data_IF_529202378320
#
_entry.id   IF_529202378320
#
_cell.length_a   1.000
_cell.length_b   1.000
_cell.length_c   1.000
_cell.angle_alpha   90.00
_cell.angle_beta   90.00
_cell.angle_gamma   90.00
#
_symmetry.space_group_name_H-M   'P 1'
#
loop_
_entity.id
_entity.type
_entity.pdbx_description
1 polymer ?
#
# COMPACT_ATOMS: atom_id res chain seq x y z
N UNK A 1 -18.99 0.59 0.15
CA UNK A 1 -19.52 0.03 -1.24
C UNK A 1 -19.50 -1.38 -1.43
N UNK A 2 -20.56 -1.40 -2.11
CA UNK A 2 -20.90 -3.05 -2.45
C UNK A 2 -20.38 -2.74 -4.00
N UNK A 3 -19.84 -3.38 -4.64
CA UNK A 3 -19.06 -3.36 -5.94
C UNK A 3 -20.08 -4.10 -7.10
N UNK A 4 -20.84 -4.88 -6.47
CA UNK A 4 -21.67 -5.93 -7.29
C UNK A 4 -23.06 -5.36 -7.64
N UNK A 5 -23.50 -4.49 -6.14
CA UNK A 5 -24.35 -3.51 -6.63
C UNK A 5 -24.65 -2.21 -7.57
N UNK A 6 -22.74 -1.94 -7.92
CA UNK A 6 -22.62 -0.57 -8.50
C UNK A 6 -22.55 -1.46 -9.87
N UNK A 7 -21.99 -2.40 -10.08
CA UNK A 7 -21.97 -3.33 -11.26
C UNK A 7 -23.17 -3.20 -11.75
N UNK A 8 -23.90 -3.30 -11.56
CA UNK A 8 -25.46 -3.35 -12.15
C UNK A 8 -26.07 -1.93 -13.03
N UNK A 9 -25.40 -1.01 -12.56
CA UNK A 9 -25.46 0.23 -13.33
C UNK A 9 -24.36 0.36 -14.22
N UNK A 10 -22.88 -0.07 -13.84
CA UNK A 10 -21.82 0.50 -14.31
C UNK A 10 -21.37 -0.78 -14.45
N UNK A 11 -20.73 -1.56 -15.18
CA UNK A 11 -20.80 -3.34 -15.52
C UNK A 11 -18.88 -2.98 -15.47
N UNK A 12 -18.34 -2.21 -15.70
CA UNK A 12 -16.89 -1.48 -15.88
C UNK A 12 -16.09 -1.14 -14.13
N UNK A 13 -17.14 -0.89 -13.39
CA UNK A 13 -16.73 -0.32 -12.18
C UNK A 13 -16.00 -1.08 -11.30
N UNK A 14 -14.82 -1.53 -11.07
CA UNK A 14 -13.57 -1.60 -10.22
C UNK A 14 -13.67 -1.58 -8.92
N UNK A 15 -13.43 -0.35 -8.56
CA UNK A 15 -13.59 0.66 -7.05
C UNK A 15 -13.44 1.63 -7.46
N UNK A 16 -13.40 2.18 -5.72
CA UNK A 16 -13.76 3.64 -5.66
C UNK A 16 -12.02 4.14 -6.34
N UNK A 17 -10.87 3.52 -5.98
CA UNK A 17 -9.63 3.60 -6.05
C UNK A 17 -9.27 4.36 -7.68
N UNK A 18 -10.21 3.26 -8.52
CA UNK A 18 -9.64 3.34 -10.16
C UNK A 18 -10.33 4.25 -10.43
N UNK A 19 -12.15 4.27 -10.34
CA UNK A 19 -12.83 5.59 -10.66
C UNK A 19 -12.19 6.65 -10.36
N UNK A 20 -11.30 7.07 -9.09
CA UNK A 20 -10.75 8.19 -8.70
C UNK A 20 -10.01 9.00 -9.63
N UNK A 21 -8.85 7.21 -10.03
CA UNK A 21 -7.95 7.82 -11.02
C UNK A 21 -7.82 7.98 -12.40
N UNK A 22 -8.74 7.62 -12.88
CA UNK A 22 -9.40 7.27 -14.27
C UNK A 22 -10.20 9.29 -14.09
N UNK A 23 -10.82 9.42 -13.14
CA UNK A 23 -11.28 10.67 -13.34
C UNK A 23 -10.30 11.57 -13.13
N UNK A 24 -8.71 11.85 -12.75
CA UNK A 24 -8.06 12.29 -12.65
C UNK A 24 -6.63 12.33 -13.70
N UNK A 25 -7.35 11.39 -14.75
CA UNK A 25 -6.08 11.23 -15.57
C UNK A 25 -5.29 10.53 -15.00
N UNK A 26 -4.95 9.90 -14.43
CA UNK A 26 -3.51 9.24 -13.37
C UNK A 26 -3.77 7.72 -13.39
N UNK A 27 -2.48 7.06 -14.47
CA UNK A 27 -2.20 6.02 -14.37
C UNK A 27 -1.28 5.04 -13.71
N UNK A 28 -0.26 6.03 -12.64
CA UNK A 28 0.68 5.79 -11.85
C UNK A 28 -0.14 5.84 -10.58
N UNK A 29 -0.78 5.26 -10.19
CA UNK A 29 -1.31 5.30 -8.36
C UNK A 29 -0.59 3.94 -7.61
N UNK A 30 -0.98 3.82 -6.27
CA UNK A 30 -1.33 2.85 -5.31
C UNK A 30 -1.81 3.03 -4.61
N UNK A 31 -2.35 2.15 -4.00
CA UNK A 31 -2.74 1.67 -2.58
C UNK A 31 -1.91 1.82 -1.37
N UNK A 32 -1.90 2.54 -0.13
CA UNK A 32 -1.22 2.85 0.91
C UNK A 32 -2.42 2.50 1.57
N UNK A 33 -2.18 1.64 3.18
CA UNK A 33 -2.47 1.64 4.25
C UNK A 33 -1.77 2.28 4.99
N UNK A 34 -2.50 2.73 5.76
CA UNK A 34 -1.72 3.92 6.90
C UNK A 34 -2.15 3.61 8.32
N UNK A 35 -1.15 3.64 9.52
CA UNK A 35 -1.38 3.24 10.69
C UNK A 35 -0.63 4.06 11.33
N UNK A 36 -0.67 4.16 12.93
CA UNK A 36 -0.10 5.27 13.74
C UNK A 36 1.29 4.47 13.24
N UNK A 37 1.55 3.29 13.41
CA UNK A 37 2.94 2.48 13.69
C UNK A 37 3.65 2.32 12.67
N UNK A 38 2.76 2.55 11.64
CA UNK A 38 3.59 2.12 10.21
C UNK A 38 2.61 2.24 8.60
N UNK A 39 3.07 2.62 7.52
CA UNK A 39 2.75 2.40 6.42
C UNK A 39 2.97 1.30 5.79
N UNK A 40 1.86 0.76 4.93
CA UNK A 40 2.55 -0.31 3.90
C UNK A 40 1.90 0.37 2.08
N UNK A 41 2.90 0.09 1.39
CA UNK A 41 1.84 0.29 -0.60
C UNK A 41 2.32 -1.30 -0.70
N UNK A 42 1.52 -1.82 -1.72
CA UNK A 42 1.15 -2.49 -3.06
C UNK A 42 1.57 -2.30 -4.04
N UNK A 43 2.53 -2.98 -4.31
CA UNK A 43 2.82 -3.52 -5.94
C UNK A 43 1.38 -4.00 -7.30
N UNK A 44 0.84 -4.64 -6.48
CA UNK A 44 0.01 -5.32 -6.86
C UNK A 44 -1.50 -5.72 -5.79
N UNK A 45 -2.87 -5.51 -6.04
CA UNK A 45 -3.77 -5.39 -4.81
C UNK A 45 -4.98 -6.23 -4.90
N UNK A 46 -5.89 -5.70 -5.96
CA UNK A 46 -7.38 -6.98 -6.16
C UNK A 46 -7.09 -7.82 -7.69
N UNK A 47 -6.31 -8.60 -7.48
CA UNK A 47 -6.07 -9.14 -8.89
C UNK A 47 -5.42 -10.69 -8.13
N UNK A 48 -5.27 -11.34 -8.77
CA UNK A 48 -5.04 -13.08 -8.42
C UNK A 48 -3.39 -13.13 -7.95
N UNK A 49 -3.19 -14.50 -7.30
CA UNK A 49 -1.78 -14.04 -7.08
C UNK A 49 -0.97 -14.71 -8.49
N UNK A 50 -1.23 -15.60 -9.61
CA UNK A 50 -0.79 -15.62 -10.35
C UNK A 50 -0.43 -13.75 -11.24
N UNK A 51 -1.33 -13.34 -11.67
CA UNK A 51 -1.04 -11.94 -12.11
C UNK A 51 -0.84 -11.26 -11.01
N UNK A 52 -0.30 -10.93 -9.57
CA UNK A 52 0.36 -10.52 -8.52
C UNK A 52 1.76 -10.66 -9.26
N UNK A 53 2.11 -11.95 -9.17
CA UNK A 53 3.56 -12.99 -10.13
C UNK A 53 3.91 -12.02 -11.09
N UNK A 54 2.97 -11.76 -12.21
CA UNK A 54 3.23 -11.31 -13.19
C UNK A 54 3.85 -9.74 -13.35
N UNK A 55 2.60 -8.74 -12.35
CA UNK A 55 3.16 -7.86 -11.68
C UNK A 55 4.18 -7.32 -11.11
N UNK A 56 4.90 -8.18 -10.12
CA UNK A 56 6.42 -8.24 -9.81
C UNK A 56 7.22 -7.62 -10.80
N UNK A 57 7.50 -6.95 -11.42
CA UNK A 57 8.51 -6.15 -12.36
C UNK A 57 9.03 -4.86 -12.16
N UNK A 58 10.28 -4.72 -12.31
CA UNK A 58 10.96 -3.73 -12.18
C UNK A 58 11.20 -2.39 -11.99
N UNK A 59 9.99 -1.70 -12.92
CA UNK A 59 9.25 -0.61 -13.11
C UNK A 59 8.49 -0.27 -12.62
N UNK A 60 7.74 -1.74 -11.98
CA UNK A 60 6.18 -1.08 -11.07
C UNK A 60 6.92 -0.96 -9.72
N UNK A 61 7.78 -1.89 -9.20
CA UNK A 61 7.90 -1.73 -7.80
C UNK A 61 8.83 -0.65 -7.90
N UNK A 62 10.10 0.03 -8.98
CA UNK A 62 10.37 0.85 -8.94
C UNK A 62 9.33 2.32 -8.73
N UNK A 63 8.36 1.77 -9.26
CA UNK A 63 7.23 3.34 -9.51
C UNK A 63 6.71 2.89 -7.95
N UNK A 64 6.53 2.59 -7.66
CA UNK A 64 5.20 1.67 -6.33
C UNK A 64 7.02 2.55 -4.52
N UNK A 65 7.57 1.99 -4.99
CA UNK A 65 8.92 2.86 -4.15
C UNK A 65 9.06 4.51 -4.30
N UNK A 66 8.77 5.08 -4.97
CA UNK A 66 8.61 6.37 -5.62
C UNK A 66 7.40 6.93 -4.77
N UNK A 67 6.06 6.22 -5.21
CA UNK A 67 4.80 6.68 -4.54
C UNK A 67 5.10 6.88 -3.44
N UNK A 68 5.47 5.86 -2.30
CA UNK A 68 5.96 5.56 -0.91
C UNK A 68 6.53 6.41 -0.55
N UNK A 69 8.06 6.76 -1.47
CA UNK A 69 8.92 7.92 -0.73
C UNK A 69 8.03 9.12 -0.58
N UNK A 70 7.71 9.61 -2.40
CA UNK A 70 7.25 10.61 -2.67
C UNK A 70 5.86 11.10 -1.32
N UNK A 71 5.05 10.66 -0.85
CA UNK A 71 3.82 10.34 -0.28
C UNK A 71 4.32 10.73 1.17
N UNK A 72 5.63 9.81 1.94
CA UNK A 72 5.90 9.93 3.21
C UNK A 72 6.53 11.14 3.60
N UNK A 73 7.42 11.72 2.20
CA UNK A 73 8.15 12.88 2.22
C UNK A 73 7.80 14.23 2.98
N UNK A 74 5.90 14.00 2.56
CA UNK A 74 5.53 15.35 2.74
C UNK A 74 5.27 15.68 4.15
N UNK A 75 5.92 14.90 5.23
CA UNK A 75 5.56 15.25 7.08
C UNK A 75 6.99 14.27 6.94
N UNK A 76 7.50 13.66 6.71
CA UNK A 76 8.86 12.63 7.43
C UNK A 76 9.96 13.18 6.33
N UNK A 77 11.06 13.67 6.76
CA UNK A 77 12.30 14.00 6.32
C UNK A 77 13.47 12.80 5.78
N UNK A 78 13.57 12.65 4.76
CA UNK A 78 14.18 11.40 4.23
C UNK A 78 13.46 10.19 4.88
N UNK A 79 12.32 9.44 4.37
CA UNK A 79 12.01 8.56 4.70
C UNK A 79 12.40 7.16 4.91
N UNK A 80 12.78 6.69 5.36
CA UNK A 80 13.40 4.81 5.09
C UNK A 80 12.07 3.59 4.66
N UNK A 81 12.22 3.39 3.58
CA UNK A 81 11.61 2.28 2.60
C UNK A 81 12.29 0.83 3.02
N UNK A 82 11.10 0.10 3.51
CA UNK A 82 11.20 -1.05 3.23
C UNK A 82 11.35 -2.17 2.28
N UNK A 83 11.20 -2.58 1.31
CA UNK A 83 10.77 -3.46 -0.45
C UNK A 83 11.20 -4.75 0.22
N UNK A 84 9.74 -5.59 0.50
CA UNK A 84 9.59 -6.98 0.48
C UNK A 84 10.01 -7.60 -0.58
N UNK A 85 10.54 -8.97 -0.30
CA UNK A 85 10.53 -9.75 -1.36
C UNK A 85 9.39 -10.27 -1.82
N UNK A 86 8.99 -11.09 -2.79
CA UNK A 86 8.24 -12.04 -3.26
C UNK A 86 8.01 -13.22 -2.52
N UNK A 87 9.02 -14.16 -3.10
CA UNK A 87 9.08 -15.47 -2.46
C UNK A 87 9.86 -15.19 -1.24
N UNK A 88 9.00 -16.46 -0.38
CA UNK A 88 9.92 -17.02 1.17
C UNK A 88 11.22 -16.60 1.14
N UNK A 89 11.66 -16.08 2.04
CA UNK A 89 13.16 -15.61 2.21
C UNK A 89 14.03 -14.70 1.44
N UNK A 90 12.83 -13.51 0.50
CA UNK A 90 13.36 -13.20 -0.74
C UNK A 90 14.40 -13.46 -1.49
N UNK A 91 13.47 -14.61 -2.20
CA UNK A 91 13.76 -16.06 -2.97
C UNK A 91 15.46 -16.46 -2.63
N UNK A 92 15.74 -16.46 -1.45
CA UNK A 92 17.17 -17.32 -0.83
C UNK A 92 18.07 -17.10 -2.58
N UNK A 93 18.73 -16.36 -2.54
CA UNK A 93 19.12 -16.39 -3.94
C UNK A 93 19.07 -17.26 -5.05
N UNK A 94 17.61 -17.43 -5.40
CA UNK A 94 16.74 -17.90 -6.43
C UNK A 94 16.42 -19.68 -5.79
N UNK A 95 16.23 -19.42 -4.72
CA UNK A 95 16.63 -21.48 -4.33
C UNK A 95 14.72 -21.23 -4.53
N UNK A 96 14.07 -19.91 -4.18
CA UNK A 96 12.58 -20.21 -4.13
C UNK A 96 12.09 -19.48 -5.15
N UNK A 97 12.56 -19.07 -6.11
CA UNK A 97 11.95 -17.88 -7.24
C UNK A 97 13.53 -16.98 -7.94
N UNK A 98 13.16 -16.47 -8.68
CA UNK A 98 14.05 -15.62 -9.18
C UNK A 98 13.38 -13.93 -9.32
N UNK A 99 12.27 -13.81 -9.44
CA UNK A 99 11.91 -12.38 -9.02
C UNK A 99 12.54 -11.29 -7.93
N UNK A 100 13.40 -11.98 -7.57
CA UNK A 100 13.30 -10.98 -6.17
C UNK A 100 14.84 -10.39 -6.24
N UNK A 101 15.60 -11.39 -7.17
CA UNK A 101 16.71 -11.11 -7.67
C UNK A 101 16.89 -10.70 -8.77
N UNK A 102 15.53 -10.70 -10.03
CA UNK A 102 15.78 -10.42 -11.70
C UNK A 102 15.00 -8.74 -11.62
N UNK A 103 14.25 -8.87 -10.59
CA UNK A 103 12.93 -7.66 -10.58
C UNK A 103 12.93 -6.75 -9.31
N UNK A 104 13.05 -7.18 -8.06
CA UNK A 104 13.16 -6.11 -6.93
C UNK A 104 14.26 -5.57 -6.95
N UNK A 105 15.60 -5.80 -6.77
CA UNK A 105 16.33 -6.30 -6.13
C UNK A 105 17.18 -4.42 -7.38
N UNK A 106 16.98 -4.98 -9.01
CA UNK A 106 17.54 -3.78 -9.36
C UNK A 106 16.40 -2.45 -9.47
N UNK A 107 15.11 -3.12 -8.97
CA UNK A 107 14.20 -1.84 -8.84
C UNK A 107 14.78 -0.74 -7.40
N UNK A 108 14.95 -1.89 -6.14
CA UNK A 108 15.63 -1.29 -4.88
C UNK A 108 17.20 -0.34 -5.50
N UNK A 109 17.72 -1.07 -6.19
CA UNK A 109 18.99 -0.62 -6.72
C UNK A 109 19.08 1.08 -7.35
N UNK A 110 17.93 0.85 -8.35
CA UNK A 110 17.74 2.11 -9.08
C UNK A 110 17.19 3.02 -8.37
N UNK A 111 16.14 2.80 -7.09
CA UNK A 111 15.86 3.53 -6.48
C UNK A 111 16.72 4.28 -5.25
N UNK A 112 17.79 3.64 -4.95
CA UNK A 112 19.12 4.52 -4.13
C UNK A 112 19.37 5.13 -4.87
N UNK A 113 19.87 5.17 -6.48
CA UNK A 113 20.64 5.90 -6.96
C UNK A 113 19.57 7.02 -7.06
N UNK A 114 18.02 7.30 -7.42
CA UNK A 114 17.28 8.33 -7.73
C UNK A 114 17.45 8.75 -6.00
N UNK A 115 18.51 8.61 -5.34
CA UNK A 115 17.96 9.17 -3.59
C UNK A 115 17.45 8.73 -2.65
N UNK A 116 16.56 7.62 -2.68
CA UNK A 116 15.49 7.01 -1.94
C UNK A 116 16.32 6.32 -1.30
N UNK A 117 16.11 6.55 0.28
CA UNK A 117 16.80 5.82 1.13
C UNK A 117 15.51 4.58 0.93
N UNK A 118 15.77 2.98 0.49
CA UNK A 118 14.81 1.62 -0.07
C UNK A 118 16.16 0.54 0.34
N UNK A 119 15.70 -0.38 1.53
CA UNK A 119 16.39 -1.48 1.43
C UNK A 119 15.36 -2.62 1.23
N UNK A 120 16.03 -3.53 0.21
CA UNK A 120 15.41 -4.80 -0.36
C UNK A 120 16.07 -5.90 -0.99
N UNK A 121 15.40 -6.54 -2.05
CA UNK A 121 14.60 -7.42 -1.26
C UNK A 121 14.79 -8.17 -0.26
N UNK A 122 13.91 -7.70 1.26
CA UNK A 122 13.46 -8.12 2.53
C UNK A 122 12.37 -9.39 3.09
N UNK A 123 13.01 -10.55 3.85
CA UNK A 123 11.56 -11.07 3.82
C UNK A 123 10.67 -10.68 4.71
N UNK A 124 9.51 -10.94 4.09
CA UNK A 124 8.10 -10.00 4.26
C UNK A 124 7.85 -10.99 5.70
N UNK A 125 8.21 -12.12 5.98
CA UNK A 125 7.67 -12.19 7.45
C UNK A 125 8.02 -11.36 8.58
N UNK A 126 9.65 -11.45 8.41
CA UNK A 126 10.33 -10.38 9.72
C UNK A 126 9.90 -8.44 9.38
N UNK A 127 9.45 -8.25 7.80
CA UNK A 127 9.68 -6.71 8.03
C UNK A 127 8.60 -5.91 8.73
N UNK A 128 7.53 -6.15 9.05
CA UNK A 128 6.30 -5.56 9.74
C UNK A 128 7.17 -5.45 11.12
N UNK A 129 7.98 -6.34 11.27
CA UNK A 129 8.33 -6.56 13.40
C UNK A 129 9.70 -5.49 13.28
N UNK A 130 10.32 -5.76 12.09
CA UNK A 130 11.32 -4.52 12.39
C UNK A 130 10.90 -2.97 12.35
N UNK A 131 9.94 -2.69 11.30
CA UNK A 131 9.56 -2.05 11.33
C UNK A 131 8.45 -0.90 12.59
N UNK A 132 7.66 -1.76 12.69
CA UNK A 132 7.14 -1.77 13.92
C UNK A 132 7.49 -1.69 15.54
N UNK A 133 8.38 -2.54 15.76
CA UNK A 133 9.04 -3.01 17.22
C UNK A 133 10.41 -2.29 17.20
N UNK A 134 11.17 -2.30 16.18
CA UNK A 134 12.37 -1.37 15.67
C UNK A 134 12.61 -0.02 15.06
N UNK A 135 11.60 0.68 14.79
CA UNK A 135 11.24 1.97 14.22
C UNK A 135 12.22 1.65 13.06
N UNK A 136 12.57 0.80 12.25
CA UNK A 136 13.65 0.91 11.51
C UNK A 136 13.50 1.62 10.14
N UNK A 137 12.05 1.33 9.60
CA UNK A 137 11.59 1.91 8.74
C UNK A 137 9.87 2.64 8.63
N UNK A 138 9.95 3.63 8.05
CA UNK A 138 8.98 4.69 8.00
C UNK A 138 7.69 4.01 6.80
N UNK A 139 8.21 3.30 6.15
CA UNK A 139 7.26 2.35 4.90
C UNK A 139 7.55 1.54 4.24
N UNK A 140 6.71 0.32 4.02
CA UNK A 140 6.73 -1.14 3.81
C UNK A 140 6.25 -0.91 2.50
N UNK A 141 7.06 -1.29 1.48
CA UNK A 141 6.51 -2.01 -0.37
C UNK A 141 6.31 -3.31 -0.06
N UNK A 142 5.06 -3.62 0.01
CA UNK A 142 4.61 -5.04 -0.82
C UNK A 142 4.25 -5.41 -2.02
N UNK A 143 4.52 -6.87 -2.33
CA UNK A 143 4.35 -7.67 -3.97
C UNK A 143 2.75 -7.50 -3.80
N UNK A 144 2.14 -8.14 -3.31
CA UNK A 144 0.26 -8.04 -3.69
C UNK A 144 -0.21 -7.90 -2.09
N UNK A 145 -1.61 -7.92 -2.05
CA UNK A 145 -2.14 -7.35 -1.61
C UNK A 145 -1.94 -8.18 0.32
N UNK A 146 -2.14 -9.07 0.03
CA UNK A 146 -2.44 -9.82 1.86
C UNK A 146 -1.02 -9.96 2.58
N UNK A 147 0.15 -9.53 1.55
CA UNK A 147 1.20 -9.14 2.34
C UNK A 147 1.29 -8.28 3.37
N UNK A 148 0.90 -7.07 2.59
CA UNK A 148 0.31 -5.92 3.65
C UNK A 148 -0.69 -5.80 3.90
N UNK A 149 -1.75 -6.51 3.70
CA UNK A 149 -3.31 -6.37 4.27
C UNK A 149 -3.35 -7.11 5.46
N UNK A 150 -2.79 -8.40 5.50
CA UNK A 150 -2.89 -9.02 6.87
C UNK A 150 -2.16 -8.61 7.63
N UNK A 151 -0.86 -8.22 8.32
CA UNK A 151 -0.67 -7.98 9.08
C UNK A 151 -0.63 -6.25 9.37
N UNK A 152 -1.01 -5.64 8.64
CA UNK A 152 -1.90 -4.05 8.66
C UNK A 152 -3.48 -4.11 9.50
N UNK A 153 -3.92 -4.96 8.95
CA UNK A 153 -5.09 -5.68 9.83
C UNK A 153 -5.14 -6.11 10.62
N UNK A 154 -3.99 -6.83 11.54
CA UNK A 154 -3.76 -7.36 12.84
C UNK A 154 -3.27 -6.34 13.79
N UNK A 155 -2.23 -5.38 13.25
CA UNK A 155 -1.95 -4.25 13.76
C UNK A 155 -2.85 -3.29 14.14
N UNK A 156 -3.50 -2.80 13.45
CA UNK A 156 -5.09 -1.56 13.81
C UNK A 156 -5.93 -1.97 12.66
N UNK A 157 -6.82 -2.63 12.97
CA UNK A 157 -7.92 -3.07 12.47
C UNK A 157 -9.05 -1.77 12.61
N UNK A 158 -9.31 -1.18 13.38
CA UNK A 158 -9.89 -0.07 13.67
C UNK A 158 -9.44 1.40 13.27
N UNK A 159 -8.39 1.47 13.23
CA UNK A 159 -7.61 2.74 12.80
C UNK A 159 -6.88 2.94 11.48
N UNK A 160 -6.95 1.92 10.78
CA UNK A 160 -6.08 1.89 9.33
C UNK A 160 -6.94 2.78 9.01
N UNK A 161 -6.44 3.87 8.25
CA UNK A 161 -6.74 4.63 6.52
C UNK A 161 -6.17 4.06 5.33
N UNK A 162 -6.95 4.09 4.58
CA UNK A 162 -6.76 4.19 2.95
C UNK A 162 -6.25 5.12 2.44
N UNK A 163 -5.51 4.97 1.36
CA UNK A 163 -5.00 6.17 0.54
C UNK A 163 -4.90 5.82 -0.36
N UNK A 164 -4.73 6.96 -1.55
CA UNK A 164 -4.39 6.45 -2.86
C UNK A 164 -3.34 7.28 -3.06
N UNK A 165 -2.03 6.71 -3.06
CA UNK A 165 -0.65 7.58 -3.27
C UNK A 165 -0.56 7.80 -5.01
N UNK A 166 -0.01 8.58 -5.41
CA UNK A 166 0.66 8.87 -6.76
C UNK A 166 -1.26 9.96 -7.59
N UNK A 167 -1.71 10.11 -7.04
CA UNK A 167 -2.93 10.91 -7.54
C UNK A 167 -3.07 12.34 -7.44
N UNK A 168 -3.39 13.46 -7.93
CA UNK A 168 -2.29 15.01 -8.15
C UNK A 168 -4.07 15.84 -6.65
N UNK A 169 -4.45 14.80 -6.47
CA UNK A 169 -5.24 14.94 -4.76
C UNK A 169 -4.63 14.31 -3.53
N UNK A 170 -5.22 14.82 -2.63
CA UNK A 170 -5.14 14.29 -1.24
C UNK A 170 -6.40 13.44 -1.39
N UNK A 171 -6.23 11.83 -1.51
CA UNK A 171 -7.50 11.25 -1.18
C UNK A 171 -7.18 10.20 -0.12
N UNK A 172 -7.97 10.17 0.86
CA UNK A 172 -8.37 9.34 2.34
C UNK A 172 -9.69 8.60 2.03
N UNK A 173 -9.87 7.75 2.86
CA UNK A 173 -11.07 7.03 3.59
C UNK A 173 -10.69 5.37 4.32
N UNK A 174 -11.62 5.44 4.87
CA UNK A 174 -11.76 4.19 5.75
C UNK A 174 -11.65 2.73 5.49
N UNK A 175 -11.09 2.11 5.96
CA UNK A 175 -10.45 0.76 5.32
C UNK A 175 -11.60 -0.46 5.71
N UNK A 176 -12.42 -0.11 6.31
CA UNK A 176 -13.54 -1.12 6.38
C UNK A 176 -14.66 -1.40 5.68
N UNK A 177 -15.29 -2.53 5.48
CA UNK A 177 -16.42 -3.01 4.71
C UNK A 177 -17.68 -1.83 4.73
N UNK A 178 -18.76 -2.62 4.05
CA UNK A 178 -19.97 -2.20 3.92
C UNK A 178 -20.76 -1.59 5.07
N UNK A 179 -20.65 -2.89 6.38
CA UNK A 179 -21.43 -2.99 7.42
C UNK A 179 -23.04 -3.01 7.02
N UNK A 180 -23.26 -3.81 6.55
CA UNK A 180 -24.95 -3.70 6.32
C UNK A 180 -25.61 -4.42 7.52
N UNK A 181 -24.58 -5.41 8.55
CA UNK A 181 -25.75 -6.27 9.58
C UNK A 181 -26.14 -4.54 10.52
N UNK A 182 -25.18 -3.82 10.31
CA UNK A 182 -25.07 -2.52 11.22
C UNK A 182 -26.16 -0.92 10.75
N UNK A 183 -26.36 -1.29 9.71
CA UNK A 183 -27.10 -0.16 9.22
C UNK A 183 -28.36 0.25 9.57
N UNK A 184 -28.27 1.40 10.27
CA UNK A 184 -29.43 2.18 10.19
C UNK A 184 -29.53 1.98 12.13
N UNK A 185 -28.80 1.28 12.85
CA UNK A 185 -28.78 1.08 14.33
C UNK A 185 -27.66 1.73 15.45
N UNK A 186 -27.31 3.18 14.29
CA UNK A 186 -26.75 3.82 15.13
C UNK A 186 -25.25 3.62 15.82
N UNK A 187 -24.92 2.12 15.30
CA UNK A 187 -23.40 1.99 16.21
C UNK A 187 -22.51 1.68 15.09
N UNK A 188 -22.01 2.48 14.28
CA UNK A 188 -21.17 2.67 13.00
C UNK A 188 -20.01 3.06 14.19
N UNK A 189 -18.91 2.63 13.98
CA UNK A 189 -17.21 3.33 14.72
C UNK A 189 -17.33 4.39 13.67
N UNK A 190 -16.89 5.52 14.39
CA UNK A 190 -16.12 6.46 13.74
C UNK A 190 -15.50 7.03 13.62
N UNK A 191 -14.15 6.53 14.11
CA UNK A 191 -12.86 6.42 14.76
C UNK A 191 -12.38 6.63 13.17
N UNK A 192 -12.09 5.73 12.30
CA UNK A 192 -11.75 5.41 11.40
C UNK A 192 -12.06 6.46 10.13
N UNK A 193 -12.91 7.03 10.12
CA UNK A 193 -13.22 8.39 9.60
C UNK A 193 -12.70 9.48 9.96
N UNK A 194 -12.62 9.55 11.35
CA UNK A 194 -11.54 10.47 11.76
C UNK A 194 -10.40 10.63 11.54
N UNK A 195 -9.97 9.59 11.52
CA UNK A 195 -8.19 9.19 11.42
C UNK A 195 -7.98 9.64 9.99
N UNK A 196 -8.65 8.93 9.05
CA UNK A 196 -8.75 9.42 7.62
C UNK A 196 -8.62 11.09 7.42
N UNK A 197 -9.41 11.86 8.33
CA UNK A 197 -9.43 13.18 7.80
C UNK A 197 -8.06 13.79 8.77
N UNK A 198 -7.93 13.16 9.73
CA UNK A 198 -6.21 13.82 10.04
C UNK A 198 -5.21 13.16 9.20
N UNK A 199 -5.33 12.27 8.95
CA UNK A 199 -4.55 12.19 8.08
C UNK A 199 -4.41 12.62 6.33
N UNK A 200 -5.19 13.17 6.12
CA UNK A 200 -5.41 14.10 4.82
C UNK A 200 -4.80 15.17 5.54
N UNK A 201 -5.33 15.74 6.82
CA UNK A 201 -4.63 17.19 7.28
C UNK A 201 -3.18 17.01 7.05
N UNK A 202 -2.57 15.94 7.86
CA UNK A 202 -1.11 15.91 7.75
C UNK A 202 -0.76 15.28 6.13
N UNK A 203 -1.25 14.96 4.94
CA UNK A 203 -0.55 15.17 3.95
C UNK A 203 -0.74 16.53 3.26
N UNK A 204 -1.71 17.49 3.74
CA UNK A 204 -2.03 18.86 3.31
C UNK A 204 -0.85 19.64 3.60
N UNK A 205 -0.33 19.39 4.85
CA UNK A 205 0.89 20.25 5.81
C UNK A 205 0.28 20.99 7.06
N UNK A 206 -0.97 20.69 7.50
CA UNK A 206 -1.58 21.15 8.41
C UNK A 206 -1.76 20.42 9.91
#
# INVERSE_FOLDING_TARGET
MNKEATRLSDPTFCGHTELIADACDTDNFTLMLATPEVVCTHVSTHVSMEESIARCKTDRVLNVITLTHDTLQRFIPNPRSAVCGLNAHAGEYGLFGMQDLEEIKPAVAQARINGIDAEGPLPGDTTFYLAVHQDRYDGIVCQYHDQGHAPMKLLAFESGVNVTAGLPIIRTSVDHGTAFDIAWQGKAFTDGLTHAIDYARKLAGD
#
